data_IF_690451172874
#
_entry.id   IF_690451172874
#
_cell.length_a   1.000
_cell.length_b   1.000
_cell.length_c   1.000
_cell.angle_alpha   90.00
_cell.angle_beta   90.00
_cell.angle_gamma   90.00
#
_symmetry.space_group_name_H-M   'P 1'
#
loop_
_entity.id
_entity.type
_entity.pdbx_description
1 polymer ?
#
# COMPACT_ATOMS: atom_id res chain seq x y z
N UNK A 1 -8.23 9.92 24.19
CA UNK A 1 -9.00 8.77 23.42
C UNK A 1 -8.46 9.09 22.52
N UNK A 2 -7.64 7.83 22.60
CA UNK A 2 -6.55 7.18 21.40
C UNK A 2 -7.49 6.37 20.07
N UNK A 3 -8.71 6.30 20.31
CA UNK A 3 -9.69 5.66 19.63
C UNK A 3 -9.95 6.08 18.06
N UNK A 4 -9.99 7.65 18.33
CA UNK A 4 -10.20 8.91 17.25
C UNK A 4 -9.04 8.42 16.38
N UNK A 5 -8.01 8.16 16.44
CA UNK A 5 -6.46 7.76 15.49
C UNK A 5 -7.11 6.32 14.87
N UNK A 6 -7.21 5.53 15.74
CA UNK A 6 -7.85 4.34 14.81
C UNK A 6 -8.82 4.05 13.96
N UNK A 7 -9.52 5.12 14.35
CA UNK A 7 -11.31 4.80 13.78
C UNK A 7 -10.95 6.71 12.27
N UNK A 8 -9.78 6.67 11.86
CA UNK A 8 -9.56 7.41 10.83
C UNK A 8 -9.89 6.88 9.71
N UNK A 9 -10.33 7.82 8.66
CA UNK A 9 -11.25 7.46 7.58
C UNK A 9 -10.41 7.41 6.12
N UNK A 10 -9.99 7.13 5.43
CA UNK A 10 -9.50 7.55 3.95
C UNK A 10 -10.32 7.49 2.99
N UNK A 11 -10.26 8.23 2.03
CA UNK A 11 -11.32 8.40 1.27
C UNK A 11 -10.26 7.97 -0.27
N UNK A 12 -10.79 6.79 -0.67
CA UNK A 12 -10.78 6.53 -2.15
C UNK A 12 -11.30 6.70 -3.44
N UNK A 13 -11.03 7.23 -4.43
CA UNK A 13 -11.98 7.76 -5.65
C UNK A 13 -12.01 6.08 -6.22
N UNK A 14 -13.15 5.68 -6.75
CA UNK A 14 -13.19 4.87 -7.66
C UNK A 14 -12.99 5.37 -9.03
N UNK A 15 -11.66 4.15 -9.71
CA UNK A 15 -11.17 4.27 -10.63
C UNK A 15 -12.35 4.58 -12.00
N UNK A 16 -13.29 3.60 -11.79
CA UNK A 16 -14.11 3.11 -12.52
C UNK A 16 -15.23 4.24 -12.85
N UNK A 17 -16.21 4.46 -11.30
CA UNK A 17 -17.39 5.29 -11.64
C UNK A 17 -16.91 6.67 -10.99
N UNK A 18 -15.76 6.96 -10.53
CA UNK A 18 -15.60 8.11 -10.23
C UNK A 18 -16.17 8.73 -8.64
N UNK A 19 -17.02 7.54 -8.04
CA UNK A 19 -17.33 8.03 -6.68
C UNK A 19 -16.55 7.79 -5.88
N UNK A 20 -16.51 8.76 -4.55
CA UNK A 20 -15.69 8.96 -3.21
C UNK A 20 -16.12 7.90 -2.16
N UNK A 21 -15.52 7.16 -1.88
CA UNK A 21 -15.58 6.38 -0.74
C UNK A 21 -15.06 6.46 0.46
N UNK A 22 -15.36 5.96 1.62
CA UNK A 22 -15.12 6.69 3.13
C UNK A 22 -14.39 5.35 3.36
N UNK A 23 -13.62 4.54 3.76
CA UNK A 23 -12.86 3.53 4.00
C UNK A 23 -11.93 3.49 5.21
N UNK A 24 -12.78 2.64 5.77
CA UNK A 24 -12.04 2.49 7.57
C UNK A 24 -11.20 1.45 7.24
N UNK A 25 -9.63 1.50 8.14
CA UNK A 25 -8.63 0.33 7.77
C UNK A 25 -9.29 -1.06 7.96
N UNK A 26 -8.58 -2.42 7.61
CA UNK A 26 -9.41 -3.12 7.74
C UNK A 26 -8.63 -4.50 7.20
N UNK A 27 -8.57 -5.38 8.17
CA UNK A 27 -7.88 -6.79 7.69
C UNK A 27 -8.09 -7.71 6.86
N UNK A 28 -10.01 -7.21 6.72
CA UNK A 28 -10.79 -8.62 5.94
C UNK A 28 -10.44 -8.66 4.49
N UNK A 29 -10.62 -7.69 4.09
CA UNK A 29 -9.96 -7.91 2.38
C UNK A 29 -9.65 -6.12 1.86
N UNK A 30 -9.83 -5.86 0.32
CA UNK A 30 -9.42 -5.17 -0.28
C UNK A 30 -11.07 -4.35 -0.54
N UNK A 31 -10.59 -2.95 0.25
CA UNK A 31 -12.63 -2.68 -0.70
C UNK A 31 -12.94 -2.07 -1.74
N UNK A 32 -14.22 -2.33 -1.63
CA UNK A 32 -15.08 -2.02 -2.92
C UNK A 32 -15.68 -0.60 -3.12
N UNK A 33 -16.08 -0.16 -4.49
CA UNK A 33 -16.80 0.90 -4.56
C UNK A 33 -18.39 0.51 -3.93
N UNK A 34 -19.14 1.27 -2.97
CA UNK A 34 -20.35 1.51 -2.45
C UNK A 34 -21.14 1.27 -3.51
N UNK A 35 -20.90 2.10 -4.64
CA UNK A 35 -21.87 2.25 -6.13
C UNK A 35 -21.84 1.54 -7.21
N UNK A 36 -20.42 0.95 -7.27
CA UNK A 36 -20.20 0.52 -8.61
C UNK A 36 -19.92 -1.27 -8.25
N UNK A 37 -19.65 -1.63 -6.74
CA UNK A 37 -19.19 -2.83 -6.95
C UNK A 37 -17.70 -3.27 -7.09
N UNK A 38 -17.09 -2.08 -7.65
CA UNK A 38 -15.66 -2.66 -8.24
C UNK A 38 -14.80 -2.52 -7.65
N UNK A 39 -13.67 -3.67 -7.17
CA UNK A 39 -12.43 -3.15 -6.13
C UNK A 39 -11.84 -1.61 -6.16
N UNK A 40 -11.38 -1.25 -5.13
CA UNK A 40 -11.10 0.39 -5.43
C UNK A 40 -9.60 0.17 -4.74
N UNK A 41 -8.56 1.44 -6.04
CA UNK A 41 -7.23 1.79 -5.96
C UNK A 41 -7.03 1.93 -4.37
N UNK A 42 -6.17 0.59 -3.54
CA UNK A 42 -5.91 1.05 -2.34
C UNK A 42 -4.71 2.08 -2.26
N UNK A 43 -4.90 2.82 -2.12
CA UNK A 43 -3.82 3.93 -1.04
C UNK A 43 -4.19 4.80 -0.50
N UNK A 44 -2.98 4.45 0.71
CA UNK A 44 -3.30 5.57 1.96
C UNK A 44 -2.00 5.95 2.92
N UNK A 45 -2.15 6.70 3.30
CA UNK A 45 -0.94 7.72 4.27
C UNK A 45 -1.26 6.63 5.57
N UNK A 46 -0.42 6.30 6.34
CA UNK A 46 -0.20 5.97 7.83
C UNK A 46 1.09 6.63 8.56
N UNK A 47 0.94 6.71 9.50
CA UNK A 47 1.82 7.62 10.52
C UNK A 47 2.28 6.48 11.69
N UNK A 48 3.30 6.46 12.25
CA UNK A 48 3.64 6.05 13.35
C UNK A 48 2.38 5.55 14.21
N UNK A 49 1.54 5.96 14.63
CA UNK A 49 0.42 5.90 15.28
C UNK A 49 -1.08 5.13 14.57
N UNK A 50 -0.71 5.16 12.94
CA UNK A 50 -1.48 4.36 12.32
C UNK A 50 -1.34 3.44 11.70
N UNK A 51 0.02 2.98 10.96
CA UNK A 51 0.50 2.40 10.53
C UNK A 51 0.33 0.41 10.88
N UNK A 52 0.23 0.41 12.30
CA UNK A 52 -0.26 -1.09 12.46
C UNK A 52 -1.70 -1.34 12.24
N UNK A 53 -2.87 -0.48 11.93
CA UNK A 53 -4.31 -0.83 11.88
C UNK A 53 -4.23 -1.07 9.82
N UNK A 54 -3.14 0.39 9.61
CA UNK A 54 -3.38 0.45 7.79
C UNK A 54 -2.67 -0.95 7.41
N UNK A 55 -1.30 -1.16 7.72
CA UNK A 55 -0.93 -2.31 7.41
C UNK A 55 -1.21 -3.72 7.26
N UNK A 56 -2.02 -3.83 8.29
CA UNK A 56 -2.64 -5.63 8.28
C UNK A 56 -3.43 -5.45 7.04
N UNK A 57 -3.40 -6.53 6.57
CA UNK A 57 -4.58 -7.52 5.31
C UNK A 57 -3.69 -8.77 5.16
N UNK A 58 -4.48 -9.75 5.46
CA UNK A 58 -4.26 -10.99 4.87
C UNK A 58 -5.17 -11.68 3.38
N UNK A 59 -5.50 -10.34 2.53
CA UNK A 59 -5.91 -10.95 1.52
C UNK A 59 -5.33 -10.68 0.28
N UNK A 60 -4.28 -9.48 0.37
CA UNK A 60 -3.76 -8.91 -0.59
C UNK A 60 -1.83 -8.27 0.17
N UNK A 61 -1.14 -8.10 -0.36
CA UNK A 61 -0.17 -7.59 -0.50
C UNK A 61 0.10 -6.23 -0.09
N UNK A 62 1.14 -5.80 1.08
CA UNK A 62 1.22 -4.54 0.95
C UNK A 62 2.33 -4.07 0.80
N UNK A 63 2.25 -2.82 0.07
CA UNK A 63 3.99 -1.96 -0.33
C UNK A 63 3.81 -1.08 1.04
N UNK A 64 5.21 -0.84 1.50
CA UNK A 64 5.19 0.31 1.69
C UNK A 64 5.91 1.17 1.65
N UNK A 65 5.34 2.32 1.20
CA UNK A 65 6.62 3.48 0.42
C UNK A 65 7.01 4.43 1.13
N UNK A 66 8.09 4.25 2.21
CA UNK A 66 9.03 5.34 2.88
C UNK A 66 9.66 6.64 1.69
N UNK A 67 8.70 7.27 2.22
CA UNK A 67 9.54 8.60 1.31
C UNK A 67 9.82 9.91 1.70
N UNK A 68 10.03 10.93 1.33
CA UNK A 68 10.15 12.08 2.01
C UNK A 68 9.81 13.38 0.70
N UNK A 69 9.08 14.66 1.01
CA UNK A 69 8.97 15.78 0.25
C UNK A 69 9.84 16.03 -0.80
N UNK A 70 11.33 15.84 0.09
CA UNK A 70 12.35 16.94 -0.96
C UNK A 70 13.35 15.51 -1.87
N UNK A 71 12.62 14.17 -1.77
CA UNK A 71 13.22 13.11 -2.12
C UNK A 71 13.19 13.03 -3.61
N UNK A 72 13.52 13.63 -4.94
CA UNK A 72 13.37 13.39 -6.35
C UNK A 72 12.97 12.09 -6.74
N UNK A 73 13.83 11.00 -6.35
CA UNK A 73 13.62 9.86 -6.78
C UNK A 73 12.19 9.48 -6.37
N UNK A 74 11.81 9.77 -5.17
CA UNK A 74 10.11 9.28 -4.95
C UNK A 74 9.45 9.96 -5.57
N UNK A 75 9.66 11.23 -6.17
CA UNK A 75 8.66 11.89 -6.62
C UNK A 75 8.53 10.97 -8.38
N UNK A 76 9.25 10.10 -8.65
CA UNK A 76 8.85 9.38 -9.75
C UNK A 76 8.32 8.44 -9.23
N UNK A 77 8.60 7.95 -8.01
CA UNK A 77 8.40 6.39 -7.86
C UNK A 77 6.43 6.53 -7.43
N UNK A 78 5.86 7.83 -7.14
CA UNK A 78 4.86 8.23 -6.37
C UNK A 78 3.56 7.84 -7.35
N UNK A 79 4.02 8.57 -8.55
CA UNK A 79 2.63 8.43 -9.41
C UNK A 79 2.58 6.74 -10.34
N UNK A 80 4.00 6.39 -9.94
CA UNK A 80 3.62 4.68 -10.80
C UNK A 80 3.03 3.84 -9.71
N UNK A 81 3.47 3.73 -8.44
CA UNK A 81 2.05 3.55 -7.29
C UNK A 81 1.50 3.49 -7.77
N UNK A 82 0.55 4.82 -7.88
CA UNK A 82 -0.60 4.99 -7.70
C UNK A 82 -1.44 4.55 -8.96
N UNK A 83 -0.80 4.06 -10.00
CA UNK A 83 -0.77 3.65 -11.24
C UNK A 83 -1.11 2.06 -10.95
N UNK A 84 -0.44 1.63 -10.40
CA UNK A 84 -0.32 0.31 -10.00
C UNK A 84 -1.45 0.15 -8.53
N UNK A 85 -2.00 0.76 -7.89
CA UNK A 85 -2.76 1.05 -7.11
C UNK A 85 -4.16 0.46 -7.95
N UNK A 86 -4.74 1.30 -8.84
CA UNK A 86 -5.45 1.38 -10.13
C UNK A 86 -5.34 -0.03 -11.09
N UNK A 87 -4.41 -0.23 -11.11
CA UNK A 87 -4.16 -1.71 -12.32
C UNK A 87 -4.24 -2.76 -11.50
N UNK A 88 -4.18 -2.98 -10.17
CA UNK A 88 -4.28 -4.06 -8.93
C UNK A 88 -5.35 -3.94 -7.98
N UNK A 89 -6.36 -2.98 -8.07
CA UNK A 89 -7.02 -2.89 -7.21
C UNK A 89 -7.70 -3.81 -6.84
N UNK A 90 -7.58 -4.36 -5.55
CA UNK A 90 -8.08 -5.71 -4.76
C UNK A 90 -6.94 -6.60 -5.08
N UNK A 91 -5.51 -6.35 -5.31
CA UNK A 91 -4.95 -7.36 -5.15
C UNK A 91 -3.35 -6.64 -4.61
N UNK A 92 -3.54 -5.03 -4.58
CA UNK A 92 -2.48 -4.17 -3.66
C UNK A 92 -2.86 -3.55 -2.54
N UNK A 93 -2.80 -3.48 -1.91
CA UNK A 93 -2.30 -2.20 -0.48
C UNK A 93 -1.31 -1.41 -1.14
N UNK A 94 -1.09 -0.08 -0.81
CA UNK A 94 -0.18 0.82 -0.98
C UNK A 94 -0.14 1.77 0.68
N UNK A 95 0.92 1.77 1.43
CA UNK A 95 0.65 2.40 2.21
C UNK A 95 1.72 3.74 2.13
N UNK A 96 1.85 4.69 2.42
CA UNK A 96 2.85 5.53 2.31
C UNK A 96 2.71 6.37 3.51
N UNK A 97 4.27 5.97 3.88
CA UNK A 97 4.87 6.70 4.94
C UNK A 97 6.29 7.72 4.35
N UNK A 98 6.04 9.15 5.07
CA UNK A 98 6.94 9.85 5.07
C UNK A 98 7.36 9.49 5.79
N UNK A 99 8.98 9.51 5.67
CA UNK A 99 9.67 9.34 7.01
C UNK A 99 10.24 10.22 7.85
N UNK A 100 10.16 11.80 7.08
CA UNK A 100 10.38 13.09 8.17
C UNK A 100 9.50 13.03 9.35
N UNK A 101 8.21 12.69 8.75
CA UNK A 101 7.45 12.72 10.20
C UNK A 101 7.44 11.39 10.91
N UNK A 102 7.45 10.50 10.43
CA UNK A 102 7.42 9.21 11.25
C UNK A 102 8.47 8.43 11.55
N UNK A 103 9.18 8.75 12.38
CA UNK A 103 10.83 8.92 12.80
C UNK A 103 10.94 7.03 12.76
N UNK A 104 9.46 6.97 13.82
CA UNK A 104 9.68 5.56 14.72
C UNK A 104 9.85 4.19 13.13
N UNK A 105 8.81 4.40 12.48
CA UNK A 105 8.68 3.92 11.25
C UNK A 105 10.16 3.93 10.35
N UNK A 106 10.43 4.84 10.52
CA UNK A 106 11.93 5.17 9.85
C UNK A 106 12.86 3.74 10.41
N UNK A 107 13.36 4.21 11.27
CA UNK A 107 14.08 3.50 12.43
C UNK A 107 13.84 1.95 12.27
N UNK A 108 12.25 1.32 12.29
CA UNK A 108 11.61 0.28 12.01
C UNK A 108 12.31 -0.73 10.88
N UNK A 109 11.90 0.57 9.44
CA UNK A 109 12.49 -0.67 8.42
C UNK A 109 13.86 -0.12 7.84
N UNK A 110 14.42 0.77 8.83
CA UNK A 110 15.66 1.32 8.43
C UNK A 110 16.20 1.72 7.07
N UNK A 111 15.14 2.79 7.25
CA UNK A 111 15.23 3.49 5.69
C UNK A 111 16.09 4.08 5.88
N UNK A 112 17.92 3.66 5.42
CA UNK A 112 18.62 5.29 5.12
C UNK A 112 18.41 5.38 3.56
N UNK A 113 18.36 4.57 2.76
CA UNK A 113 18.27 5.45 1.56
C UNK A 113 16.20 4.85 0.85
N UNK A 114 16.21 6.62 0.52
CA UNK A 114 14.68 6.42 -0.30
C UNK A 114 14.65 6.80 -1.56
N UNK A 115 13.39 6.63 -2.27
CA UNK A 115 12.78 5.60 -1.69
C UNK A 115 13.03 4.14 -1.51
N UNK A 116 12.53 3.86 -0.40
CA UNK A 116 12.59 2.26 -0.16
C UNK A 116 11.08 1.68 0.12
N UNK A 117 10.97 0.68 -0.80
CA UNK A 117 9.38 0.31 -0.96
C UNK A 117 9.40 -1.52 0.14
N UNK A 118 8.68 -1.70 1.32
CA UNK A 118 8.63 -2.39 1.90
C UNK A 118 7.79 -3.87 1.62
N UNK A 119 7.68 -4.70 0.74
CA UNK A 119 6.23 -5.56 0.61
C UNK A 119 5.96 -6.44 2.00
N UNK A 120 5.28 -6.61 2.40
CA UNK A 120 4.47 -7.56 3.49
C UNK A 120 3.33 -8.20 3.16
N UNK A 121 3.38 -9.21 3.65
CA UNK A 121 2.24 -10.42 3.53
C UNK A 121 2.09 -11.27 4.64
N UNK A 122 0.47 -11.07 4.96
CA UNK A 122 0.40 -11.24 5.98
C UNK A 122 1.19 -10.73 7.45
N UNK A 123 1.53 -9.65 7.31
CA UNK A 123 2.41 -8.92 8.08
C UNK A 123 3.95 -8.96 7.90
N UNK A 124 4.13 -9.91 7.36
CA UNK A 124 5.97 -10.36 7.04
C UNK A 124 6.70 -9.76 6.14
N UNK A 125 8.05 -8.99 6.33
CA UNK A 125 8.41 -8.99 5.08
C UNK A 125 8.60 -9.83 3.93
N UNK A 126 8.51 -9.71 3.16
CA UNK A 126 9.01 -10.58 1.77
C UNK A 126 9.47 -10.31 0.55
N UNK A 127 9.84 -8.40 0.18
CA UNK A 127 10.56 -7.88 -0.20
C UNK A 127 11.22 -6.83 0.24
N UNK A 128 11.86 -6.32 -0.33
CA UNK A 128 12.57 -5.33 -0.12
C UNK A 128 13.26 -4.61 -1.50
N UNK A 129 12.50 -2.94 -1.69
CA UNK A 129 13.22 -2.76 -3.24
C UNK A 129 14.01 -1.54 -3.05
N UNK A 130 14.89 -0.96 -3.22
CA UNK A 130 15.93 0.30 -2.39
C UNK A 130 16.06 1.02 -3.71
N UNK A 131 15.30 2.39 -4.02
CA UNK A 131 15.74 3.12 -5.04
C UNK A 131 14.47 2.64 -5.75
N UNK A 132 14.38 3.80 -7.31
CA UNK A 132 13.50 4.43 -7.99
C UNK A 132 13.90 3.46 -9.38
N UNK A 133 12.85 2.33 -9.28
CA UNK A 133 12.84 1.57 -10.37
C UNK A 133 11.85 2.37 -11.08
N UNK A 134 11.91 1.87 -12.85
CA UNK A 134 11.07 2.04 -13.71
C UNK A 134 9.52 1.29 -13.73
N UNK A 135 8.59 1.55 -13.84
CA UNK A 135 7.37 0.73 -13.86
C UNK A 135 7.61 -0.39 -14.53
N UNK A 136 8.02 -0.99 -15.74
CA UNK A 136 8.14 -2.27 -16.04
C UNK A 136 8.98 -3.34 -15.13
N UNK A 137 10.21 -2.88 -14.46
CA UNK A 137 10.85 -3.43 -13.28
C UNK A 137 10.05 -3.59 -12.13
N UNK A 138 9.65 -2.44 -11.48
CA UNK A 138 8.36 -2.53 -10.35
C UNK A 138 7.19 -3.44 -10.46
N UNK A 139 6.63 -3.65 -11.60
CA UNK A 139 5.69 -4.30 -11.97
C UNK A 139 6.86 -5.96 -11.54
N UNK A 140 7.69 -6.45 -12.56
CA UNK A 140 8.36 -7.40 -12.40
C UNK A 140 8.67 -8.11 -11.05
N UNK A 141 8.91 -6.74 -10.23
CA UNK A 141 9.28 -7.20 -8.68
C UNK A 141 8.30 -7.60 -8.05
N UNK A 142 7.06 -6.87 -8.06
CA UNK A 142 5.96 -6.82 -7.43
C UNK A 142 4.86 -8.07 -7.82
N UNK A 143 4.68 -8.61 -9.17
CA UNK A 143 3.76 -9.59 -9.85
C UNK A 143 3.84 -10.53 -8.64
N UNK A 144 4.57 -11.34 -8.57
CA UNK A 144 4.93 -12.66 -7.52
C UNK A 144 4.02 -12.55 -6.41
N UNK A 145 4.15 -11.11 -5.67
CA UNK A 145 3.43 -10.79 -4.11
C UNK A 145 1.98 -10.70 -4.28
N UNK A 146 1.87 -10.05 -5.66
CA UNK A 146 0.38 -9.60 -6.04
C UNK A 146 -0.28 -10.76 -6.52
N UNK A 147 0.56 -11.91 -7.27
CA UNK A 147 -0.74 -13.26 -7.34
C UNK A 147 -1.13 -14.03 -6.08
N UNK A 148 -2.66 -14.33 -6.10
CA UNK A 148 -3.42 -14.58 -5.03
C UNK A 148 -3.21 -16.21 -4.61
N UNK A 149 -3.00 -16.45 -3.78
CA UNK A 149 -2.31 -17.74 -3.00
C UNK A 149 -3.56 -18.96 -3.45
N UNK A 150 -5.11 -18.24 -3.88
CA UNK A 150 -5.80 -18.99 -3.74
C UNK A 150 -6.05 -19.48 -5.28
N UNK A 151 -5.51 -18.21 -6.26
CA UNK A 151 -5.73 -18.72 -7.63
C UNK A 151 -4.34 -20.12 -7.75
N UNK A 152 -3.05 -20.09 -6.97
CA UNK A 152 -1.99 -20.83 -7.44
C UNK A 152 -1.88 -21.73 -6.74
N UNK A 153 -2.91 -22.21 -5.52
CA UNK A 153 -2.79 -22.98 -4.67
C UNK A 153 -3.44 -24.55 -5.68
N UNK A 154 -2.94 -25.70 -5.74
CA UNK A 154 -3.28 -26.82 -6.24
C UNK A 154 -4.77 -26.99 -6.31
N UNK A 155 -5.38 -27.66 -6.83
CA UNK A 155 -6.87 -28.24 -6.65
C UNK A 155 -6.28 -29.22 -6.31
N UNK A 156 -6.43 -29.74 -5.56
CA UNK A 156 -6.29 -31.39 -4.70
C UNK A 156 -7.16 -32.24 -5.67
#
# INVERSE_FOLDING_TARGET
MTDHVAARLSILTCASCGTKNKIRPSERGAPHCGKCGKPLPWLVSATDATFESESRSKSVAVVVDLWAPWCGPCRFVGPILEDLAREYAGRLKVVKVNVDENRMLSRSFDARSIPTLVVLKDGAVVDRIVGALPKPDLVARLFPHLIRREASAPPH
#
